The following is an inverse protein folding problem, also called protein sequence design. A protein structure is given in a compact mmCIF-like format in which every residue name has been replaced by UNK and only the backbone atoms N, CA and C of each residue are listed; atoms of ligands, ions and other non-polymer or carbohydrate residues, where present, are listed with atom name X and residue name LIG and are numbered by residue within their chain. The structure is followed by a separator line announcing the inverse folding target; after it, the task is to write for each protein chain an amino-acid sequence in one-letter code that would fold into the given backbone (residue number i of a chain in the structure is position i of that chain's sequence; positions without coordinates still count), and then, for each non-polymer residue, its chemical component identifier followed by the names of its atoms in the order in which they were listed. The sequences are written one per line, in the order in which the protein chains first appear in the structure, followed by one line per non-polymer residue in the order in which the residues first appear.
data_IF_810823207701
#
_entry.id   IF_810823207701
#
_cell.length_a   1.000
_cell.length_b   1.000
_cell.length_c   1.000
_cell.angle_alpha   90.00
_cell.angle_beta   90.00
_cell.angle_gamma   90.00
#
_symmetry.space_group_name_H-M   'P 1'
#
loop_
_entity.id
_entity.type
_entity.pdbx_description
1 polymer ?
#
# COMPACT_ATOMS: atom_id res chain seq x y z
N UNK A 1 -8.51 35.05 19.73
CA UNK A 1 -8.24 33.89 18.62
C UNK A 1 -6.36 34.09 19.08
N UNK A 2 -6.80 32.81 19.38
CA UNK A 2 -5.60 31.65 19.87
C UNK A 2 -4.67 31.50 18.50
N UNK A 3 -3.70 32.22 18.57
CA UNK A 3 -2.63 31.43 17.95
C UNK A 3 -2.26 30.02 17.94
N UNK A 4 -2.63 29.31 17.43
CA UNK A 4 -1.95 27.83 17.10
C UNK A 4 -0.78 28.38 16.63
N UNK A 5 0.11 28.15 17.57
CA UNK A 5 1.61 28.23 17.47
C UNK A 5 1.90 27.08 16.25
N UNK A 6 2.16 26.93 14.95
CA UNK A 6 2.81 26.28 14.13
C UNK A 6 3.71 25.05 15.05
N UNK A 7 3.42 23.98 14.26
CA UNK A 7 4.40 22.98 14.51
C UNK A 7 5.76 23.10 13.88
N UNK A 8 7.21 23.20 14.72
CA UNK A 8 8.47 23.51 13.42
C UNK A 8 8.85 22.29 12.67
N UNK A 9 8.98 22.99 11.37
CA UNK A 9 8.55 22.04 10.30
C UNK A 9 7.75 21.99 9.05
N UNK A 10 6.38 22.50 9.50
CA UNK A 10 5.55 22.65 8.76
C UNK A 10 5.33 23.72 7.27
N UNK A 11 5.18 23.67 6.18
CA UNK A 11 5.48 24.86 5.42
C UNK A 11 4.45 25.09 4.86
N UNK A 12 3.23 24.05 4.88
CA UNK A 12 1.52 23.81 4.10
C UNK A 12 0.89 25.09 5.12
N UNK A 13 0.18 25.90 4.23
CA UNK A 13 -0.56 26.94 4.74
C UNK A 13 -1.63 26.13 5.79
N UNK A 14 -2.56 26.77 6.93
CA UNK A 14 -3.41 26.73 7.35
C UNK A 14 -4.96 26.00 6.27
N UNK A 15 -4.85 26.76 5.19
CA UNK A 15 -5.84 26.71 3.87
C UNK A 15 -5.49 24.99 3.69
N UNK A 16 -4.13 25.08 3.24
CA UNK A 16 -3.84 23.60 2.52
C UNK A 16 -4.18 22.31 3.37
N UNK A 17 -3.74 22.75 4.72
CA UNK A 17 -3.80 21.45 5.61
C UNK A 17 -5.45 20.96 5.73
N UNK A 18 -6.39 21.99 6.09
CA UNK A 18 -7.29 21.62 6.02
C UNK A 18 -8.44 21.23 5.11
N UNK A 19 -7.87 21.29 3.88
CA UNK A 19 -8.04 20.68 2.25
C UNK A 19 -7.20 19.40 2.42
N UNK A 20 -6.06 18.49 2.79
CA UNK A 20 -5.46 17.76 2.66
C UNK A 20 -6.47 16.87 4.04
N UNK A 21 -6.95 15.75 2.94
CA UNK A 21 -7.10 14.53 3.50
C UNK A 21 -6.44 13.64 4.67
N UNK A 22 -6.81 13.28 5.55
CA UNK A 22 -6.04 12.29 6.56
C UNK A 22 -5.30 11.17 5.53
N UNK A 23 -4.20 10.44 5.45
CA UNK A 23 -4.05 9.49 5.12
C UNK A 23 -4.61 8.20 5.50
N UNK A 24 -5.20 8.16 5.93
CA UNK A 24 -6.40 6.76 6.61
C UNK A 24 -7.14 6.70 6.12
N UNK A 25 -7.88 8.11 5.33
CA UNK A 25 -9.04 8.54 5.08
C UNK A 25 -8.85 8.70 2.98
N UNK A 26 -7.97 9.06 3.26
CA UNK A 26 -7.54 9.46 1.53
C UNK A 26 -7.09 7.80 0.88
N UNK A 27 -6.29 7.29 1.36
CA UNK A 27 -5.70 6.03 1.15
C UNK A 27 -6.72 4.50 0.92
N UNK A 28 -6.44 4.11 -0.25
CA UNK A 28 -6.19 2.88 -0.54
C UNK A 28 -5.79 2.01 0.84
N UNK A 29 -6.62 1.61 1.56
CA UNK A 29 -6.03 0.24 2.89
C UNK A 29 -5.37 -1.19 2.05
N UNK A 30 -4.10 -0.59 1.59
CA UNK A 30 -3.35 -2.00 1.07
C UNK A 30 -1.82 -1.94 1.33
N UNK A 31 -1.40 -3.20 1.46
CA UNK A 31 -0.03 -3.20 2.15
C UNK A 31 0.96 -2.22 1.64
N UNK A 32 0.63 -1.67 0.66
CA UNK A 32 1.99 -0.73 -0.23
C UNK A 32 1.24 0.61 -0.27
N UNK A 33 1.27 1.94 0.01
CA UNK A 33 0.50 3.11 -0.68
C UNK A 33 0.75 3.26 -2.02
N UNK A 34 -0.23 3.23 -2.61
CA UNK A 34 -0.38 3.51 -3.59
C UNK A 34 -0.45 5.25 -3.91
N UNK A 35 -0.18 6.32 -3.35
CA UNK A 35 -0.23 7.55 -3.12
C UNK A 35 0.49 8.02 -2.09
N UNK A 36 0.91 9.18 -2.41
CA UNK A 36 2.30 9.95 -1.92
C UNK A 36 1.33 10.71 -0.74
N UNK A 37 1.49 10.63 0.52
CA UNK A 37 0.81 11.61 1.89
C UNK A 37 1.14 12.53 2.31
N UNK A 38 1.20 13.68 2.79
CA UNK A 38 1.70 15.14 3.34
C UNK A 38 2.37 14.58 5.02
N UNK A 39 3.28 14.87 5.02
CA UNK A 39 3.50 15.09 5.94
C UNK A 39 3.23 16.42 6.91
N UNK A 40 2.94 17.60 6.63
CA UNK A 40 3.15 18.57 6.40
C UNK A 40 3.64 19.56 6.10
N UNK A 41 4.79 18.54 5.24
CA UNK A 41 5.61 20.01 4.34
C UNK A 41 5.53 20.10 3.07
N UNK A 42 4.07 19.28 2.37
CA UNK A 42 4.42 19.28 0.78
C UNK A 42 2.95 19.31 0.74
N UNK A 43 2.37 19.75 -0.43
CA UNK A 43 1.01 19.16 -0.92
C UNK A 43 0.76 18.14 -1.71
N UNK A 44 0.53 16.58 -1.42
CA UNK A 44 0.22 15.36 -1.95
C UNK A 44 -0.04 15.64 -3.42
N UNK A 45 0.97 14.92 -4.66
CA UNK A 45 0.57 15.03 -5.79
C UNK A 45 -0.72 14.38 -6.17
N UNK A 46 -1.68 14.52 -6.68
CA UNK A 46 -2.23 13.40 -7.02
C UNK A 46 -2.16 12.06 -7.26
N UNK A 47 -2.84 10.75 -7.39
CA UNK A 47 -2.07 10.16 -7.64
C UNK A 47 -2.32 9.75 -9.28
N UNK A 48 -1.08 9.02 -9.61
CA UNK A 48 -0.96 8.84 -10.97
C UNK A 48 -1.46 8.20 -12.16
N UNK A 49 -1.24 8.06 -13.20
CA UNK A 49 -2.45 6.47 -13.46
C UNK A 49 -1.61 5.40 -13.71
N UNK A 50 -0.33 5.26 -13.37
CA UNK A 50 0.23 4.10 -13.04
C UNK A 50 0.10 3.62 -11.57
N UNK A 51 -0.33 4.64 -10.63
CA UNK A 51 -0.55 4.07 -9.55
C UNK A 51 -2.22 3.63 -9.32
N UNK A 52 -2.73 4.36 -9.80
CA UNK A 52 -4.38 4.01 -10.00
C UNK A 52 -4.14 2.65 -10.74
N UNK A 53 -3.21 2.05 -11.57
CA UNK A 53 -3.55 1.05 -12.24
C UNK A 53 -3.01 -0.57 -11.66
N UNK A 54 -1.69 -0.11 -10.70
CA UNK A 54 -1.55 -0.88 -9.39
C UNK A 54 -2.47 -1.27 -8.33
N UNK A 55 -3.08 -0.14 -8.21
CA UNK A 55 -4.00 0.10 -6.65
C UNK A 55 -5.35 -1.14 -7.48
N UNK A 56 -5.46 -1.21 -8.74
CA UNK A 56 -6.82 -1.97 -9.16
C UNK A 56 -6.27 -3.09 -9.63
N UNK A 57 -4.81 -3.30 -9.53
CA UNK A 57 -4.62 -5.29 -9.68
C UNK A 57 -4.60 -5.68 -8.35
N UNK A 58 -4.03 -4.83 -7.23
CA UNK A 58 -3.81 -5.15 -6.15
C UNK A 58 -5.54 -5.65 -5.34
N UNK A 59 -6.47 -4.19 -5.86
CA UNK A 59 -7.93 -4.61 -5.26
C UNK A 59 -8.60 -6.07 -6.05
N UNK A 60 -8.16 -6.41 -7.38
CA UNK A 60 -8.64 -7.60 -8.04
C UNK A 60 -8.03 -8.99 -7.45
N UNK A 61 -7.13 -8.55 -7.74
CA UNK A 61 -6.12 -10.09 -6.80
C UNK A 61 -6.16 -10.31 -5.58
N UNK A 62 -6.79 -9.13 -4.75
CA UNK A 62 -6.82 -9.79 -3.46
C UNK A 62 -8.56 -10.21 -3.52
N UNK A 63 -9.14 -9.68 -4.24
CA UNK A 63 -11.05 -9.52 -4.37
C UNK A 63 -10.96 -11.53 -4.75
N UNK A 64 -9.74 -11.95 -5.67
CA UNK A 64 -9.87 -13.14 -6.13
C UNK A 64 -9.44 -14.19 -5.23
N UNK A 65 -8.38 -13.99 -4.47
CA UNK A 65 -7.57 -14.54 -3.00
C UNK A 65 -8.63 -14.76 -2.08
N UNK A 66 -8.90 -13.48 -1.99
CA UNK A 66 -9.84 -13.80 -0.63
C UNK A 66 -10.85 -14.58 -0.90
N UNK A 67 -11.67 -15.11 -2.06
CA UNK A 67 -12.37 -15.79 -2.04
C UNK A 67 -12.15 -17.04 -2.24
N UNK A 68 -11.42 -17.35 -2.72
CA UNK A 68 -10.41 -18.49 -3.04
C UNK A 68 -10.08 -19.51 -1.76
N UNK A 69 -9.65 -18.83 -0.54
CA UNK A 69 -8.85 -18.69 0.62
C UNK A 69 -10.24 -18.62 1.36
N UNK A 70 -11.45 -18.15 0.86
CA UNK A 70 -12.77 -17.74 2.23
C UNK A 70 -12.35 -17.29 3.16
N UNK A 71 -11.98 -15.97 2.93
CA UNK A 71 -11.43 -15.25 3.97
C UNK A 71 -11.34 -13.81 3.50
N UNK A 72 -12.08 -12.31 4.08
CA UNK A 72 -11.53 -10.92 3.61
C UNK A 72 -11.11 -10.64 2.94
N UNK A 73 -11.37 -9.49 1.84
CA UNK A 73 -9.79 -8.79 1.49
C UNK A 73 -9.15 -8.16 2.25
N UNK A 74 -9.61 -7.39 3.73
CA UNK A 74 -8.63 -7.31 4.61
C UNK A 74 -7.81 -7.79 5.14
N UNK A 75 -8.58 -9.20 5.46
CA UNK A 75 -7.48 -10.31 6.26
C UNK A 75 -6.46 -10.42 5.39
N UNK A 76 -7.30 -11.11 4.28
CA UNK A 76 -6.39 -11.07 2.83
C UNK A 76 -4.85 -9.85 2.71
N UNK A 77 -5.44 -9.23 2.77
CA UNK A 77 -4.29 -7.53 2.58
C UNK A 77 -3.35 -7.68 3.75
N UNK A 78 -3.81 -7.89 5.03
CA UNK A 78 -3.22 -8.32 5.88
C UNK A 78 -1.95 -8.97 6.14
N UNK A 79 -2.29 -9.77 4.87
CA UNK A 79 -1.15 -11.19 5.50
C UNK A 79 0.23 -10.84 4.06
N UNK A 80 1.19 -11.79 4.55
CA UNK A 80 2.39 -12.23 3.54
C UNK A 80 1.95 -12.31 2.12
N UNK A 81 0.86 -12.84 1.88
CA UNK A 81 0.26 -13.16 0.44
C UNK A 81 -0.53 -11.97 -0.53
N UNK A 82 -0.99 -10.96 0.63
CA UNK A 82 -1.30 -9.67 0.42
C UNK A 82 -0.25 -8.67 0.07
N UNK A 83 1.12 -9.01 1.19
CA UNK A 83 2.06 -8.01 0.40
C UNK A 83 2.83 -8.61 -0.90
N UNK A 84 2.59 -9.78 -1.08
CA UNK A 84 3.08 -10.44 -2.21
C UNK A 84 2.03 -9.54 -3.45
N UNK A 85 0.83 -10.00 -3.28
CA UNK A 85 0.10 -9.44 -4.18
C UNK A 85 -0.03 -7.57 -4.38
N UNK A 86 0.66 -7.04 -3.76
CA UNK A 86 1.30 -5.68 -4.01
C UNK A 86 2.32 -5.56 -4.63
N UNK A 87 3.06 -6.34 -4.60
CA UNK A 87 4.78 -6.76 -5.44
C UNK A 87 4.68 -6.98 -6.87
N UNK A 88 3.72 -8.00 -6.90
CA UNK A 88 3.53 -8.75 -8.31
C UNK A 88 2.58 -7.74 -8.95
N UNK A 89 1.64 -6.68 -8.60
CA UNK A 89 1.42 -5.50 -9.22
C UNK A 89 2.37 -4.63 -9.64
N UNK A 90 2.81 -4.43 -8.50
CA UNK A 90 4.16 -2.99 -8.92
C UNK A 90 4.75 -3.35 -9.82
N UNK A 91 4.99 -5.05 -9.78
CA UNK A 91 6.37 -5.83 -10.62
C UNK A 91 5.34 -5.24 -12.11
N UNK A 92 4.70 -5.95 -12.30
CA UNK A 92 3.52 -5.72 -13.84
C UNK A 92 3.51 -4.44 -14.09
N UNK A 93 3.39 -3.46 -13.63
CA UNK A 93 3.42 -1.85 -13.91
C UNK A 93 4.48 -0.87 -14.29
N UNK A 94 5.73 -1.32 -13.46
CA UNK A 94 6.91 -0.74 -13.56
C UNK A 94 8.33 -1.55 -13.57
N UNK A 95 7.74 -2.61 -13.88
CA UNK A 95 8.79 -3.77 -14.62
C UNK A 95 9.23 -4.50 -12.89
N UNK A 96 10.24 -5.56 -13.36
CA UNK A 96 10.52 -6.48 -12.28
C UNK A 96 11.65 -5.98 -11.20
N UNK A 97 10.63 -5.21 -10.23
CA UNK A 97 11.33 -4.68 -8.96
C UNK A 97 11.77 -5.14 -7.82
N UNK A 98 10.28 -6.17 -7.56
CA UNK A 98 10.41 -7.24 -6.42
C UNK A 98 10.91 -8.70 -6.86
N UNK A 99 11.67 -9.38 -6.13
CA UNK A 99 11.34 -10.77 -6.09
C UNK A 99 10.48 -11.40 -4.93
N UNK A 100 9.02 -11.39 -6.35
CA UNK A 100 8.07 -12.03 -5.89
C UNK A 100 7.58 -13.32 -6.44
N UNK A 101 7.06 -14.26 -6.49
CA UNK A 101 6.56 -15.44 -6.98
C UNK A 101 4.88 -15.46 -6.57
N UNK A 102 4.37 -15.34 -7.87
CA UNK A 102 2.81 -15.73 -8.51
C UNK A 102 2.26 -16.59 -7.08
N UNK A 103 3.23 -17.79 -6.70
CA UNK A 103 2.93 -19.15 -5.84
C UNK A 103 2.32 -18.21 -4.71
N UNK A 104 3.25 -17.19 -3.62
CA UNK A 104 2.81 -16.86 -2.92
C UNK A 104 1.88 -15.48 -2.77
N UNK A 105 0.93 -15.87 -3.55
CA UNK A 105 -0.29 -15.05 -3.29
C UNK A 105 -1.19 -16.01 -2.35
N UNK A 106 -0.79 -17.57 -2.74
CA UNK A 106 -1.31 -18.57 -1.88
C UNK A 106 -0.88 -18.43 -0.51
N UNK A 107 -1.93 -18.47 0.50
CA UNK A 107 -1.38 -17.75 2.23
C UNK A 107 -1.17 -19.36 2.54
N UNK A 108 -1.70 -20.27 2.10
CA UNK A 108 -0.80 -21.71 2.85
C UNK A 108 0.35 -22.21 1.80
N UNK A 109 0.70 -21.63 1.05
CA UNK A 109 2.13 -21.65 0.44
C UNK A 109 3.17 -20.86 0.77
N UNK A 110 2.87 -19.57 1.41
CA UNK A 110 3.50 -18.47 2.32
C UNK A 110 4.82 -19.42 3.20
N UNK A 111 4.78 -20.82 3.37
CA UNK A 111 5.58 -21.43 4.03
C UNK A 111 7.01 -21.35 3.84
N UNK A 112 6.93 -21.51 1.90
CA UNK A 112 8.32 -22.22 1.36
C UNK A 112 9.79 -21.51 1.46
N UNK A 113 9.37 -19.70 1.13
CA UNK A 113 10.41 -18.82 1.54
C UNK A 113 10.68 -18.34 2.66
N UNK A 114 9.73 -18.35 3.72
CA UNK A 114 10.24 -18.49 5.00
C UNK A 114 11.05 -19.37 5.47
N UNK A 115 10.93 -20.53 4.74
CA UNK A 115 12.05 -21.39 5.16
C UNK A 115 13.22 -21.13 4.49
N UNK A 116 13.63 -20.70 2.76
CA UNK A 116 14.58 -20.81 2.55
C UNK A 116 15.49 -19.48 3.27
N UNK A 117 14.65 -18.43 3.94
CA UNK A 117 15.51 -17.41 4.02
C UNK A 117 15.72 -17.39 5.92
N UNK A 118 15.42 -18.92 6.37
CA UNK A 118 15.84 -19.27 7.48
C UNK A 118 16.78 -19.05 8.03
N UNK A 119 17.97 -18.15 8.90
CA UNK A 119 19.34 -17.96 9.32
C UNK A 119 20.13 -17.36 8.56
N UNK A 120 19.48 -16.48 7.23
CA UNK A 120 20.22 -15.27 6.81
C UNK A 120 20.05 -14.05 7.44
N UNK A 121 19.46 -13.89 8.75
CA UNK A 121 20.11 -13.15 10.19
C UNK A 121 19.85 -13.58 11.43
#
# INVERSE_FOLDING_TARGET
MTEKQRPFGVSMTEREMDECLPADEAAFRSPVPTQIVSNGEYNPLPQTAKQKQVEALIKETADKQAKLHNTSRRKFLASGSGMAAAFLAMNQIHGNLFDVNAAELNPDAAGDRRATYKGQF
#
